data_IF_692042948674
#
_entry.id   IF_692042948674
#
_cell.length_a   1.000
_cell.length_b   1.000
_cell.length_c   1.000
_cell.angle_alpha   90.00
_cell.angle_beta   90.00
_cell.angle_gamma   90.00
#
_symmetry.space_group_name_H-M   'P 1'
#
loop_
_entity.id
_entity.type
_entity.pdbx_description
1 polymer ?
#
# COMPACT_ATOMS: atom_id res chain seq x y z
N UNK A 1 18.41 -25.75 7.43
CA UNK A 1 18.51 -25.20 6.41
C UNK A 1 19.01 -23.82 6.51
N UNK A 2 19.72 -23.10 6.01
CA UNK A 2 20.20 -22.08 6.16
C UNK A 2 18.94 -20.86 5.87
N UNK A 3 18.95 -20.12 7.03
CA UNK A 3 18.16 -18.63 6.65
C UNK A 3 18.15 -17.79 5.47
N UNK A 4 17.86 -18.32 4.00
CA UNK A 4 18.39 -17.11 2.91
C UNK A 4 17.43 -15.74 3.25
N UNK A 5 17.26 -15.70 4.45
CA UNK A 5 16.25 -14.46 4.11
C UNK A 5 16.95 -12.68 4.58
N UNK A 6 16.51 -12.01 3.72
CA UNK A 6 17.36 -10.48 4.22
C UNK A 6 16.14 -9.93 5.58
N UNK A 7 17.00 -9.74 6.89
CA UNK A 7 16.54 -8.89 7.68
C UNK A 7 16.60 -7.71 7.39
N UNK A 8 15.18 -7.02 7.47
CA UNK A 8 14.86 -5.65 7.15
C UNK A 8 14.35 -4.76 8.44
N UNK A 9 14.93 -3.72 8.52
CA UNK A 9 14.73 -2.63 9.52
C UNK A 9 14.55 -1.44 9.75
N UNK A 10 13.32 -1.15 9.95
CA UNK A 10 12.00 -0.11 9.87
C UNK A 10 12.37 0.57 10.73
N UNK A 11 13.05 1.72 10.67
CA UNK A 11 12.49 2.71 11.73
C UNK A 11 11.75 4.12 11.69
N UNK A 12 10.45 4.52 10.86
CA UNK A 12 9.57 5.25 10.90
C UNK A 12 8.60 4.37 10.63
N UNK A 13 6.78 4.62 11.17
CA UNK A 13 5.88 4.28 11.18
C UNK A 13 4.91 4.97 11.04
N UNK A 14 4.61 5.19 9.69
CA UNK A 14 2.89 6.27 9.39
C UNK A 14 2.26 5.49 9.50
N UNK A 15 1.32 6.35 10.17
CA UNK A 15 -0.31 5.90 10.68
C UNK A 15 -1.43 6.38 9.65
N UNK A 16 -1.87 5.47 8.99
CA UNK A 16 -3.40 6.09 8.21
C UNK A 16 -4.77 5.61 8.87
N UNK A 17 -5.50 6.00 9.14
CA UNK A 17 -6.81 5.93 9.83
C UNK A 17 -7.70 6.58 9.02
N UNK A 18 -8.95 5.23 8.77
CA UNK A 18 -10.00 5.98 7.59
C UNK A 18 -11.41 5.27 8.64
N UNK A 19 -11.95 6.32 8.54
CA UNK A 19 -13.16 5.89 9.34
C UNK A 19 -14.42 5.22 8.68
N UNK A 20 -13.89 5.17 7.20
CA UNK A 20 -15.21 4.18 6.22
C UNK A 20 -14.47 4.57 4.67
N UNK A 21 -15.64 3.73 4.08
CA UNK A 21 -15.30 3.39 2.56
C UNK A 21 -15.31 4.63 1.62
N UNK A 22 -15.62 5.80 1.99
CA UNK A 22 -15.15 6.98 1.24
C UNK A 22 -13.83 7.65 1.41
N UNK A 23 -13.34 7.63 2.52
CA UNK A 23 -11.81 8.02 2.69
C UNK A 23 -11.07 6.83 1.82
N UNK A 24 -10.10 8.25 0.99
CA UNK A 24 -9.39 7.32 0.30
C UNK A 24 -7.94 7.88 -0.41
N UNK A 25 -7.05 7.05 -0.68
CA UNK A 25 -5.98 8.13 -0.88
C UNK A 25 -5.60 7.88 -2.38
N UNK A 26 -5.75 9.20 -3.00
CA UNK A 26 -5.54 9.47 -4.20
C UNK A 26 -4.23 8.37 -4.77
N UNK A 27 -4.27 8.60 -6.35
CA UNK A 27 -2.81 7.75 -7.31
C UNK A 27 -1.95 9.03 -6.74
N UNK A 28 -0.91 8.01 -6.13
CA UNK A 28 0.97 7.93 -5.49
C UNK A 28 1.61 7.67 -6.19
N UNK A 29 2.82 7.63 -5.38
CA UNK A 29 3.84 6.87 -4.59
C UNK A 29 4.41 7.27 -3.99
N UNK A 30 4.95 6.60 -2.87
CA UNK A 30 5.60 7.37 -1.89
C UNK A 30 6.98 7.75 -2.07
N UNK A 31 7.05 9.46 -1.98
CA UNK A 31 8.13 9.81 -2.43
C UNK A 31 8.68 10.05 -0.65
N UNK A 32 9.83 9.48 -0.35
CA UNK A 32 11.15 10.11 0.66
C UNK A 32 12.41 9.43 -0.25
N UNK A 33 12.69 10.22 -1.24
CA UNK A 33 13.87 11.20 -0.94
C UNK A 33 15.48 10.20 -1.02
N UNK A 34 15.96 10.64 -1.31
CA UNK A 34 17.51 10.48 -1.28
C UNK A 34 17.79 10.95 0.19
N UNK A 35 18.33 10.36 0.83
CA UNK A 35 19.44 10.79 2.03
C UNK A 35 20.21 11.49 1.54
N UNK A 36 20.50 12.93 1.75
CA UNK A 36 21.67 14.06 0.73
C UNK A 36 22.98 13.60 1.45
N UNK A 37 22.82 13.02 2.93
CA UNK A 37 24.15 12.21 3.49
C UNK A 37 24.84 11.46 2.88
N UNK A 38 24.04 10.61 1.84
CA UNK A 38 24.59 9.40 1.20
C UNK A 38 24.43 8.75 -0.14
N UNK A 39 23.99 9.89 -0.86
CA UNK A 39 23.99 10.02 -1.96
C UNK A 39 23.29 8.48 -3.41
N UNK A 40 22.49 8.09 -2.28
CA UNK A 40 21.74 6.99 -2.97
C UNK A 40 20.21 7.29 -2.71
N UNK A 41 19.69 6.54 -3.59
CA UNK A 41 17.96 6.23 -3.69
C UNK A 41 17.74 5.21 -2.65
N UNK A 42 16.79 5.50 -1.30
CA UNK A 42 16.53 4.43 -0.34
C UNK A 42 16.26 3.33 -1.21
N UNK A 43 17.16 2.04 -1.40
CA UNK A 43 16.27 0.89 -1.63
C UNK A 43 15.79 -0.51 -0.72
N UNK A 44 14.90 0.05 0.32
CA UNK A 44 14.45 -0.34 1.45
C UNK A 44 13.07 -0.62 0.39
N UNK A 45 12.55 -2.27 1.29
CA UNK A 45 10.85 -2.14 0.82
C UNK A 45 9.89 -1.21 2.04
N UNK A 46 9.02 -1.18 1.37
CA UNK A 46 7.82 -0.11 2.20
C UNK A 46 6.91 -1.41 2.94
N UNK A 47 6.63 -1.70 4.40
CA UNK A 47 6.02 -2.82 4.55
C UNK A 47 4.64 -2.18 5.27
N UNK A 48 3.25 -2.30 4.97
CA UNK A 48 2.03 -1.79 5.11
C UNK A 48 1.15 -3.19 5.87
N UNK A 49 0.70 -2.98 7.16
CA UNK A 49 0.19 -3.74 8.09
C UNK A 49 -0.79 -3.11 7.60
N UNK A 50 -2.48 -3.74 7.25
CA UNK A 50 -3.44 -3.30 7.31
C UNK A 50 -4.38 -3.95 8.95
N UNK A 51 -5.37 -3.10 9.54
CA UNK A 51 -6.37 -4.05 10.83
C UNK A 51 -7.80 -3.21 10.33
N UNK A 52 -8.71 -3.77 10.97
CA UNK A 52 -9.79 -3.78 10.80
C UNK A 52 -10.76 -3.55 9.28
N UNK A 53 -11.41 -2.65 8.91
CA UNK A 53 -12.11 -3.33 7.82
C UNK A 53 -11.36 -3.29 6.28
N UNK A 54 -11.90 -3.91 5.29
CA UNK A 54 -11.50 -4.69 4.41
C UNK A 54 -11.16 -3.58 3.44
N UNK A 55 -10.19 -3.15 2.43
CA UNK A 55 -9.96 -2.14 1.43
C UNK A 55 -9.27 -2.53 0.77
N UNK A 56 -9.01 -1.94 -0.82
CA UNK A 56 -8.54 -2.06 -2.07
C UNK A 56 -7.28 -1.59 -2.32
N UNK A 57 -6.61 -1.62 -2.15
CA UNK A 57 -5.04 -1.60 -2.94
C UNK A 57 -5.16 -1.03 -4.34
N UNK A 58 -5.60 -0.01 -5.12
CA UNK A 58 -5.31 0.06 -6.67
C UNK A 58 -3.66 -0.09 -6.84
N UNK A 59 -3.37 -0.57 -8.40
CA UNK A 59 -1.43 -0.45 -8.35
C UNK A 59 -1.90 -0.07 -9.89
N UNK A 60 -1.16 0.43 -10.65
CA UNK A 60 -1.16 1.22 -12.42
C UNK A 60 0.20 1.49 -12.34
N UNK A 61 1.17 1.34 -13.47
CA UNK A 61 2.02 1.44 -14.12
C UNK A 61 2.00 3.08 -14.17
N UNK A 62 3.53 3.59 -14.12
CA UNK A 62 3.59 5.18 -14.18
C UNK A 62 3.70 5.73 -15.28
N UNK A 63 4.24 4.33 -16.53
CA UNK A 63 3.96 4.87 -17.44
C UNK A 63 2.94 4.48 -18.65
N UNK A 64 1.97 3.87 -17.96
CA UNK A 64 0.56 3.70 -18.39
C UNK A 64 -0.77 3.49 -17.11
N UNK A 65 -1.16 5.28 -16.92
CA UNK A 65 -1.86 5.16 -15.59
C UNK A 65 -3.54 4.64 -15.87
N UNK A 66 -3.52 4.45 -17.18
CA UNK A 66 -4.90 4.55 -18.46
C UNK A 66 -5.28 2.59 -17.58
N UNK A 67 -4.12 2.12 -17.34
CA UNK A 67 -4.47 0.48 -17.51
C UNK A 67 -4.26 -0.05 -16.06
N UNK A 68 -4.95 -0.11 -14.96
CA UNK A 68 -4.43 0.02 -13.28
C UNK A 68 -4.61 -1.76 -13.39
N UNK A 69 -3.77 -2.38 -12.94
CA UNK A 69 -3.55 -3.92 -12.27
C UNK A 69 -4.58 -4.09 -11.75
N UNK A 70 -5.42 -5.52 -12.00
CA UNK A 70 -6.50 -6.14 -10.70
C UNK A 70 -6.42 -5.57 -8.99
N UNK A 71 -6.86 -5.02 -8.83
CA UNK A 71 -6.51 -4.07 -6.75
C UNK A 71 -6.39 -5.23 -6.14
N UNK A 72 -5.60 -5.38 -5.12
CA UNK A 72 -5.39 -6.17 -3.88
C UNK A 72 -6.48 -5.46 -3.06
N UNK A 73 -6.62 -6.78 -2.34
CA UNK A 73 -7.88 -6.61 -1.09
C UNK A 73 -6.79 -6.84 0.15
N UNK A 74 -7.30 -5.72 0.87
CA UNK A 74 -6.35 -5.56 2.10
C UNK A 74 -7.49 -5.79 3.40
N UNK A 75 -7.49 -6.59 3.87
CA UNK A 75 -8.12 -7.02 5.39
C UNK A 75 -7.67 -7.20 6.69
N UNK A 76 -8.03 -7.55 7.69
CA UNK A 76 -7.34 -7.40 8.98
C UNK A 76 -5.97 -8.59 8.65
N UNK A 77 -4.98 -8.01 9.31
CA UNK A 77 -3.66 -8.75 9.38
C UNK A 77 -3.02 -8.63 8.24
N UNK A 78 -3.42 -7.95 7.19
CA UNK A 78 -2.77 -8.15 5.84
C UNK A 78 -1.44 -7.43 6.19
N UNK A 79 -0.55 -8.01 5.28
CA UNK A 79 0.62 -7.79 5.50
C UNK A 79 0.78 -7.31 3.49
N UNK A 80 1.51 -5.96 3.07
CA UNK A 80 1.78 -6.02 1.79
C UNK A 80 2.78 -5.02 1.75
N UNK A 81 3.86 -5.75 1.19
CA UNK A 81 5.31 -5.51 0.88
C UNK A 81 5.57 -4.89 -0.55
N UNK A 82 5.83 -3.45 -0.06
CA UNK A 82 5.91 -3.03 -1.88
C UNK A 82 7.93 -2.70 -2.00
N UNK A 83 8.32 -3.81 -2.94
CA UNK A 83 9.88 -4.26 -2.91
C UNK A 83 10.29 -2.46 -3.73
N UNK A 84 11.61 -2.48 -3.43
CA UNK A 84 12.91 -1.32 -3.90
C UNK A 84 12.48 -0.68 -4.99
N UNK A 85 11.88 -1.40 -6.59
CA UNK A 85 11.33 -0.84 -7.30
C UNK A 85 10.44 0.02 -7.35
N UNK A 86 8.91 -0.84 -7.03
CA UNK A 86 7.72 -0.32 -6.86
C UNK A 86 7.19 1.69 -6.81
N UNK A 87 7.77 1.76 -5.99
CA UNK A 87 8.04 3.19 -5.63
C UNK A 87 8.60 3.87 -6.97
N UNK A 88 9.24 3.41 -7.70
CA UNK A 88 10.21 4.26 -8.93
C UNK A 88 8.69 3.81 -10.14
N UNK A 89 8.61 2.55 -9.99
CA UNK A 89 7.37 2.03 -11.37
C UNK A 89 6.22 2.42 -11.33
N UNK A 90 5.60 2.11 -10.23
CA UNK A 90 3.87 2.59 -10.40
C UNK A 90 3.79 3.27 -9.03
N UNK A 91 2.40 3.81 -9.64
CA UNK A 91 1.27 4.60 -8.85
C UNK A 91 0.39 3.34 -7.92
N UNK A 92 0.32 3.77 -6.33
CA UNK A 92 -0.75 3.05 -5.85
C UNK A 92 -1.69 3.78 -5.06
N UNK A 93 -3.18 3.32 -4.60
CA UNK A 93 -4.29 3.94 -4.10
C UNK A 93 -5.09 3.46 -3.25
N UNK A 94 -5.32 3.84 -2.53
CA UNK A 94 -6.40 3.16 -1.60
C UNK A 94 -7.65 3.54 -1.87
N UNK A 95 -8.88 2.53 -2.74
CA UNK A 95 -9.52 3.39 -3.58
C UNK A 95 -11.00 3.44 -2.79
N UNK A 96 -11.63 4.27 -3.30
CA UNK A 96 -13.00 4.46 -2.31
C UNK A 96 -13.82 3.16 -3.07
N UNK A 97 -14.39 2.82 -2.32
CA UNK A 97 -15.48 1.75 -2.15
C UNK A 97 -17.17 2.48 -2.80
N UNK A 98 -17.15 3.86 -3.02
CA UNK A 98 -18.09 4.37 -3.74
C UNK A 98 -17.71 4.37 -4.77
N UNK A 99 -18.19 3.70 -5.83
CA UNK A 99 -18.05 3.50 -7.33
C UNK A 99 -17.16 1.99 -8.26
N UNK A 100 -16.87 1.30 -7.11
CA UNK A 100 -16.20 -0.06 -8.03
C UNK A 100 -17.23 -1.52 -8.22
N UNK A 101 -17.35 -1.59 -9.23
CA UNK A 101 -18.04 -2.97 -9.81
C UNK A 101 -18.57 -4.09 -8.87
N UNK A 102 -19.56 -4.86 -8.21
CA UNK A 102 -19.97 -5.63 -7.40
C UNK A 102 -19.29 -6.98 -7.19
N UNK A 103 -18.33 -7.11 -8.05
CA UNK A 103 -17.52 -8.22 -8.32
C UNK A 103 -16.76 -9.10 -7.46
N UNK A 104 -16.27 -8.45 -6.35
CA UNK A 104 -15.32 -8.88 -5.36
C UNK A 104 -16.34 -9.60 -4.18
N UNK A 105 -16.09 -10.75 -4.02
CA UNK A 105 -16.62 -11.50 -3.85
C UNK A 105 -16.98 -11.33 -2.01
N UNK A 106 -16.58 -10.63 -1.26
CA UNK A 106 -16.28 -10.03 0.04
C UNK A 106 -16.83 -8.94 0.44
N UNK A 107 -17.52 -8.04 -0.43
CA UNK A 107 -17.31 -6.54 -0.53
C UNK A 107 -18.72 -6.16 0.90
N UNK A 108 -18.87 -7.19 1.86
CA UNK A 108 -19.71 -7.39 3.11
C UNK A 108 -18.75 -6.57 4.31
N UNK A 109 -17.35 -6.56 3.83
CA UNK A 109 -16.20 -6.66 5.09
C UNK A 109 -15.92 -4.94 4.83
N UNK A 110 -16.49 -3.85 4.13
CA UNK A 110 -16.11 -2.33 3.52
C UNK A 110 -16.72 -1.13 4.78
N UNK A 111 -17.45 -1.96 5.72
CA UNK A 111 -18.11 -1.05 6.63
C UNK A 111 -17.22 -0.47 7.75
N UNK A 112 -16.50 -0.27 8.57
CA UNK A 112 -15.98 0.23 9.19
C UNK A 112 -14.85 1.00 9.44
N UNK A 113 -13.71 1.16 10.55
CA UNK A 113 -12.92 1.68 10.54
C UNK A 113 -11.59 0.79 10.32
N UNK A 114 -10.58 0.95 9.37
CA UNK A 114 -9.33 0.68 8.79
C UNK A 114 -8.13 1.75 9.39
N UNK A 115 -7.34 1.19 10.05
CA UNK A 115 -5.92 1.73 10.24
C UNK A 115 -4.98 0.74 9.67
N UNK A 116 -4.11 1.42 9.24
CA UNK A 116 -2.58 1.33 8.10
C UNK A 116 -1.58 1.74 8.82
N UNK A 117 -0.68 0.69 9.32
CA UNK A 117 0.53 1.08 9.32
C UNK A 117 1.46 0.64 8.18
N UNK A 118 2.43 1.88 7.97
CA UNK A 118 3.54 1.85 6.87
C UNK A 118 4.70 2.08 7.50
N UNK A 119 5.28 0.85 7.65
CA UNK A 119 6.50 1.11 7.87
C UNK A 119 7.77 1.09 6.91
N UNK A 120 9.20 2.06 7.34
CA UNK A 120 10.04 2.64 6.29
C UNK A 120 11.29 3.00 7.41
#
# INVERSE_FOLDING_TARGET
AAETGQVVTFSVCLLNRYEGGRESLGWHADREEMEPALGAPRSSPIASISLGAVRRLGVRLKSDPQQPLPPLQLGHGSLCVMENAFQLLYHHSLLPEDGLPNSCVHAAAATGVRVNLTFR
#
